data_IF_256623840480
#
_entry.id   IF_256623840480
#
_cell.length_a   1.000
_cell.length_b   1.000
_cell.length_c   1.000
_cell.angle_alpha   90.00
_cell.angle_beta   90.00
_cell.angle_gamma   90.00
#
_symmetry.space_group_name_H-M   'P 1'
#
loop_
_entity.id
_entity.type
_entity.pdbx_description
1 polymer ?
#
# COMPACT_ATOMS: atom_id res chain seq x y z
N UNK A 1 -9.83 -28.78 -3.64
CA UNK A 1 -8.86 -27.96 -3.26
C UNK A 1 -7.43 -27.87 -3.50
N UNK A 2 -6.61 -27.21 -4.11
CA UNK A 2 -5.09 -27.04 -4.00
C UNK A 2 -4.40 -25.91 -4.20
N UNK A 3 -3.75 -25.96 -3.34
CA UNK A 3 -2.57 -24.58 -3.33
C UNK A 3 -1.63 -24.02 -4.68
N UNK A 4 -1.83 -24.81 -5.28
CA UNK A 4 -1.68 -24.78 -6.79
C UNK A 4 -1.63 -25.62 -8.00
N UNK A 5 -1.97 -25.12 -9.39
CA UNK A 5 -2.03 -26.07 -10.37
C UNK A 5 -1.81 -27.56 -10.11
N UNK A 6 -2.32 -28.29 -10.49
CA UNK A 6 -2.09 -29.78 -10.22
C UNK A 6 -3.08 -30.90 -10.61
N UNK A 7 -3.25 -32.58 -9.83
CA UNK A 7 -4.11 -32.95 -10.29
C UNK A 7 -4.85 -33.71 -9.17
N UNK A 8 -5.95 -33.91 -9.32
CA UNK A 8 -7.17 -34.54 -8.05
C UNK A 8 -7.69 -36.21 -9.03
N UNK A 9 -8.29 -36.71 -7.94
CA UNK A 9 -8.67 -37.97 -8.07
C UNK A 9 -10.30 -37.89 -8.20
N UNK A 10 -10.83 -38.69 -9.07
CA UNK A 10 -12.70 -38.12 -8.52
C UNK A 10 -13.07 -39.95 -8.76
N UNK A 11 -13.96 -40.17 -7.72
CA UNK A 11 -14.92 -41.83 -7.81
C UNK A 11 -16.28 -40.90 -7.90
N UNK A 12 -16.51 -41.92 -8.67
CA UNK A 12 -17.74 -41.86 -9.07
C UNK A 12 -18.58 -43.04 -8.26
N UNK A 13 -19.96 -42.97 -7.79
CA UNK A 13 -20.88 -44.21 -6.96
C UNK A 13 -22.18 -44.24 -7.66
N UNK A 14 -22.50 -45.50 -7.76
CA UNK A 14 -23.91 -45.98 -7.98
C UNK A 14 -24.57 -45.99 -9.28
N UNK A 15 -23.27 -46.47 -10.62
CA UNK A 15 -23.95 -47.04 -11.97
C UNK A 15 -24.64 -48.41 -11.61
N UNK A 16 -25.02 -49.23 -13.09
CA UNK A 16 -25.10 -50.44 -13.03
C UNK A 16 -23.73 -51.41 -13.46
N UNK A 17 -23.19 -52.42 -12.49
CA UNK A 17 -21.77 -52.61 -12.44
C UNK A 17 -21.15 -53.05 -14.56
N UNK A 18 -20.28 -53.36 -14.19
CA UNK A 18 -19.36 -53.67 -15.95
C UNK A 18 -19.86 -53.11 -17.14
N UNK A 19 -20.28 -51.49 -16.85
CA UNK A 19 -20.55 -51.05 -18.37
C UNK A 19 -19.64 -50.11 -18.85
N UNK A 20 -19.13 -50.27 -20.26
CA UNK A 20 -18.40 -49.68 -20.83
C UNK A 20 -18.64 -48.23 -20.81
N UNK A 21 -17.59 -47.21 -20.83
CA UNK A 21 -18.13 -45.48 -20.52
C UNK A 21 -19.07 -45.36 -20.06
N UNK A 22 -19.43 -45.39 -19.16
CA UNK A 22 -21.01 -44.88 -18.40
C UNK A 22 -20.69 -43.55 -17.60
N UNK A 23 -19.32 -43.59 -17.21
CA UNK A 23 -19.38 -41.68 -16.44
C UNK A 23 -18.39 -40.81 -17.54
N UNK A 24 -19.09 -40.21 -17.50
CA UNK A 24 -18.20 -38.72 -18.40
C UNK A 24 -18.07 -37.24 -17.43
N UNK A 25 -16.90 -36.92 -17.22
CA UNK A 25 -16.63 -36.10 -16.20
C UNK A 25 -16.17 -35.03 -17.20
N UNK A 26 -16.76 -34.07 -17.55
CA UNK A 26 -16.38 -32.30 -17.95
C UNK A 26 -15.79 -31.49 -16.75
N UNK A 27 -15.14 -30.52 -16.98
CA UNK A 27 -14.15 -30.62 -18.17
C UNK A 27 -13.28 -31.73 -18.45
N UNK A 28 -12.76 -31.91 -20.12
CA UNK A 28 -12.17 -32.98 -19.88
C UNK A 28 -12.58 -33.95 -21.16
N UNK A 29 -13.92 -34.01 -20.84
CA UNK A 29 -14.57 -34.59 -21.58
C UNK A 29 -13.99 -36.70 -21.65
N UNK A 30 -13.45 -36.95 -19.92
CA UNK A 30 -13.03 -38.09 -19.14
C UNK A 30 -13.95 -39.05 -19.40
N UNK A 31 -13.91 -40.35 -19.52
CA UNK A 31 -14.26 -41.65 -19.45
C UNK A 31 -14.16 -42.75 -18.76
N UNK A 32 -15.19 -42.80 -17.95
CA UNK A 32 -14.55 -43.93 -17.18
C UNK A 32 -15.69 -45.26 -17.07
N UNK A 33 -15.39 -46.62 -17.34
CA UNK A 33 -16.21 -47.99 -16.94
C UNK A 33 -16.83 -47.90 -15.06
N UNK A 34 -17.75 -48.21 -15.52
CA UNK A 34 -18.32 -48.86 -13.95
C UNK A 34 -17.62 -50.07 -13.57
N UNK A 35 -16.71 -50.06 -12.36
CA UNK A 35 -16.26 -51.47 -11.65
C UNK A 35 -17.27 -52.37 -11.86
N UNK A 36 -17.09 -53.85 -11.13
CA UNK A 36 -17.84 -54.74 -10.21
C UNK A 36 -18.42 -54.61 -8.79
N UNK A 37 -17.83 -53.12 -8.30
CA UNK A 37 -19.03 -52.52 -7.36
C UNK A 37 -20.16 -50.84 -8.07
N UNK A 38 -20.21 -50.75 -9.36
CA UNK A 38 -20.28 -50.07 -9.78
C UNK A 38 -20.03 -48.41 -9.63
N UNK A 39 -18.76 -48.62 -9.08
CA UNK A 39 -17.79 -47.37 -9.25
C UNK A 39 -16.90 -46.80 -10.36
N UNK A 40 -16.65 -45.90 -10.65
CA UNK A 40 -16.12 -44.97 -11.57
C UNK A 40 -14.85 -44.54 -11.22
N UNK A 41 -13.44 -44.29 -11.64
CA UNK A 41 -12.29 -43.82 -11.10
C UNK A 41 -11.78 -42.91 -12.30
N UNK A 42 -11.75 -41.85 -11.73
CA UNK A 42 -10.63 -40.85 -12.65
C UNK A 42 -9.63 -40.82 -11.92
N UNK A 43 -8.72 -41.07 -12.12
CA UNK A 43 -7.08 -40.37 -12.11
C UNK A 43 -6.31 -39.75 -12.52
N UNK A 44 -5.63 -38.81 -11.19
CA UNK A 44 -4.82 -37.79 -11.90
C UNK A 44 -5.34 -36.64 -12.95
N UNK A 45 -6.55 -36.35 -12.84
CA UNK A 45 -7.29 -35.32 -13.69
C UNK A 45 -6.65 -33.74 -13.08
N UNK A 46 -6.09 -33.17 -13.88
CA UNK A 46 -5.61 -32.41 -13.87
C UNK A 46 -6.13 -30.83 -13.92
N UNK A 47 -6.04 -29.67 -13.18
CA UNK A 47 -6.62 -28.72 -12.55
C UNK A 47 -5.81 -27.54 -12.46
N UNK A 48 -5.95 -26.87 -13.74
CA UNK A 48 -4.98 -25.43 -13.88
C UNK A 48 -5.63 -24.24 -13.01
N UNK A 49 -6.97 -24.28 -13.22
CA UNK A 49 -7.65 -22.76 -12.35
C UNK A 49 -8.89 -23.38 -11.38
N UNK A 50 -9.30 -22.77 -10.88
CA UNK A 50 -10.56 -22.99 -9.63
C UNK A 50 -11.86 -23.03 -11.03
N UNK A 51 -12.22 -24.48 -10.92
CA UNK A 51 -12.86 -25.68 -12.23
C UNK A 51 -14.16 -26.05 -11.21
N UNK A 52 -15.56 -25.78 -11.92
CA UNK A 52 -16.46 -27.17 -10.98
C UNK A 52 -16.18 -28.19 -12.41
N UNK A 53 -16.21 -29.71 -11.62
CA UNK A 53 -16.30 -30.36 -12.54
C UNK A 53 -18.05 -31.15 -12.11
N UNK A 54 -18.79 -31.41 -13.70
CA UNK A 54 -19.74 -31.78 -13.72
C UNK A 54 -19.62 -33.53 -14.22
N UNK A 55 -19.98 -34.24 -13.44
CA UNK A 55 -19.81 -35.63 -13.98
C UNK A 55 -21.49 -35.96 -14.30
N UNK A 56 -21.61 -36.38 -15.39
CA UNK A 56 -22.70 -37.27 -15.98
C UNK A 56 -22.62 -38.70 -16.50
N UNK A 57 -23.79 -39.15 -15.54
CA UNK A 57 -24.19 -40.58 -15.72
C UNK A 57 -25.27 -41.21 -16.89
N UNK A 58 -25.22 -42.04 -18.17
CA UNK A 58 -26.22 -42.41 -18.82
C UNK A 58 -26.71 -43.64 -19.01
N UNK A 59 -27.96 -43.70 -18.54
CA UNK A 59 -28.01 -45.26 -18.28
C UNK A 59 -29.88 -45.37 -18.79
N UNK A 60 -30.20 -46.38 -19.64
CA UNK A 60 -31.27 -46.66 -20.04
C UNK A 60 -31.99 -45.70 -20.83
N UNK A 61 -31.35 -44.66 -21.55
CA UNK A 61 -31.58 -43.06 -21.76
C UNK A 61 -31.89 -42.43 -20.83
N UNK A 62 -31.60 -42.61 -19.41
CA UNK A 62 -31.87 -40.95 -18.26
C UNK A 62 -30.56 -41.32 -18.10
N UNK A 63 -30.19 -39.58 -18.02
CA UNK A 63 -29.14 -39.00 -17.41
C UNK A 63 -29.15 -38.11 -16.05
N UNK A 64 -28.36 -38.72 -15.53
CA UNK A 64 -27.96 -38.15 -13.81
C UNK A 64 -26.66 -37.43 -14.40
N UNK A 65 -26.86 -36.37 -13.33
CA UNK A 65 -25.62 -35.06 -13.10
C UNK A 65 -25.38 -34.84 -11.55
N UNK A 66 -24.05 -34.88 -11.40
CA UNK A 66 -23.06 -34.68 -10.14
C UNK A 66 -22.36 -33.33 -10.37
N UNK A 67 -22.21 -32.08 -9.51
CA UNK A 67 -21.17 -31.21 -9.58
C UNK A 67 -19.96 -31.02 -8.59
N UNK A 68 -18.85 -31.02 -8.86
CA UNK A 68 -17.99 -31.12 -8.00
C UNK A 68 -16.95 -29.58 -8.17
N UNK A 69 -16.96 -28.80 -7.43
CA UNK A 69 -16.15 -27.50 -7.35
C UNK A 69 -14.44 -27.91 -7.11
N UNK A 70 -13.49 -27.67 -7.45
CA UNK A 70 -12.69 -27.26 -6.94
C UNK A 70 -11.49 -25.91 -7.24
N UNK A 71 -11.25 -25.72 -5.76
CA UNK A 71 -10.40 -24.34 -6.11
C UNK A 71 -9.14 -24.40 -6.19
N UNK A 72 -8.76 -23.56 -6.97
CA UNK A 72 -7.19 -23.56 -6.50
C UNK A 72 -6.27 -22.27 -6.08
N UNK A 73 -5.71 -21.63 -5.23
CA UNK A 73 -5.46 -21.12 -4.70
C UNK A 73 -4.05 -20.53 -4.77
N UNK A 74 -3.86 -20.61 -6.40
CA UNK A 74 -2.70 -20.19 -6.55
C UNK A 74 -2.74 -18.57 -6.49
N UNK A 75 -1.07 -17.89 -7.21
CA UNK A 75 -0.75 -16.45 -6.63
C UNK A 75 -1.20 -15.46 -5.37
N UNK A 76 -0.95 -16.66 -4.35
CA UNK A 76 -1.05 -15.94 -2.77
C UNK A 76 0.15 -14.54 -2.97
N UNK A 77 -0.14 -13.50 -2.85
CA UNK A 77 0.38 -12.52 -2.27
C UNK A 77 0.57 -11.85 -1.43
N UNK A 78 1.62 -11.93 -0.33
CA UNK A 78 1.64 -11.33 1.08
C UNK A 78 2.26 -10.15 1.12
N UNK A 79 1.86 -9.07 1.25
CA UNK A 79 2.66 -7.50 1.34
C UNK A 79 2.58 -7.04 2.91
N UNK A 80 3.66 -6.33 3.22
CA UNK A 80 3.49 -5.46 4.44
C UNK A 80 3.28 -4.11 4.03
N UNK A 81 2.14 -3.28 4.82
CA UNK A 81 1.66 -1.95 5.09
C UNK A 81 2.28 -1.34 6.14
N UNK A 82 3.11 -0.67 6.39
CA UNK A 82 3.48 0.63 5.68
C UNK A 82 5.42 -0.65 5.34
N UNK A 83 5.19 -0.50 4.41
CA UNK A 83 7.26 -0.46 3.71
C UNK A 83 8.12 0.78 4.07
N UNK A 84 9.09 -0.18 4.95
CA UNK A 84 10.07 0.57 5.22
C UNK A 84 9.85 2.04 6.11
N UNK A 85 9.17 2.26 7.19
CA UNK A 85 8.43 3.09 8.01
C UNK A 85 10.17 4.13 8.66
N UNK A 86 9.53 5.12 8.56
CA UNK A 86 10.67 6.15 9.68
C UNK A 86 10.24 6.51 10.63
N UNK A 87 10.45 6.14 11.71
CA UNK A 87 9.94 6.45 12.99
C UNK A 87 11.11 7.38 13.74
N UNK A 88 10.69 8.45 14.66
CA UNK A 88 11.43 9.61 15.21
C UNK A 88 11.80 8.87 16.61
N UNK A 89 10.99 8.04 17.30
CA UNK A 89 10.78 7.38 18.53
C UNK A 89 9.49 6.49 18.70
N UNK A 90 9.74 5.20 19.57
CA UNK A 90 8.96 4.42 19.83
C UNK A 90 8.54 3.38 18.74
N UNK A 91 7.51 3.14 18.37
CA UNK A 91 6.79 2.16 17.57
C UNK A 91 5.77 2.68 16.21
N UNK A 92 5.74 1.60 15.55
CA UNK A 92 4.69 1.76 14.64
C UNK A 92 3.77 0.53 14.08
N UNK A 93 2.43 0.61 13.72
CA UNK A 93 2.23 -0.76 13.57
C UNK A 93 2.39 -0.98 12.03
N UNK A 94 3.55 -2.31 11.68
CA UNK A 94 2.88 -3.15 10.55
C UNK A 94 1.76 -3.63 10.60
N UNK A 95 1.04 -4.09 9.04
CA UNK A 95 0.22 -4.41 8.86
C UNK A 95 0.67 -5.55 7.58
N UNK A 96 0.22 -7.38 7.49
CA UNK A 96 0.75 -8.12 6.48
C UNK A 96 -1.26 -8.20 5.59
N UNK A 97 -0.86 -8.07 4.83
CA UNK A 97 -2.06 -8.34 3.87
C UNK A 97 -1.78 -9.26 2.86
N UNK A 98 -2.86 -10.01 2.57
CA UNK A 98 -2.55 -11.61 1.39
C UNK A 98 -4.00 -11.47 0.45
N UNK A 99 -3.82 -11.49 -0.53
CA UNK A 99 -4.21 -11.86 -1.84
C UNK A 99 -4.09 -12.83 -2.32
N UNK A 100 -5.46 -13.45 -2.99
CA UNK A 100 -5.20 -14.75 -3.55
C UNK A 100 -6.02 -14.39 -4.95
N UNK A 101 -5.10 -14.88 -5.86
CA UNK A 101 -6.37 -14.40 -7.41
C UNK A 101 -6.85 -13.45 -7.87
N UNK A 102 -6.21 -12.58 -6.85
CA UNK A 102 -6.69 -10.66 -6.98
C UNK A 102 -7.84 -10.56 -5.97
N UNK A 103 -8.43 -11.52 -5.32
CA UNK A 103 -9.46 -11.60 -3.52
C UNK A 103 -8.91 -11.40 -2.33
N UNK A 104 -8.72 -10.55 -1.20
CA UNK A 104 -8.19 -10.24 -0.27
C UNK A 104 -8.89 -11.54 0.32
N UNK A 105 -8.05 -12.17 1.30
CA UNK A 105 -8.45 -12.98 2.35
C UNK A 105 -7.27 -12.61 3.68
N UNK A 106 -7.15 -11.56 3.89
CA UNK A 106 -6.15 -11.51 4.96
C UNK A 106 -6.76 -11.77 6.55
N UNK A 107 -8.40 -11.17 6.42
CA UNK A 107 -8.85 -11.79 7.79
C UNK A 107 -9.01 -12.83 7.58
N UNK A 108 -8.95 -14.34 6.75
CA UNK A 108 -9.26 -15.23 7.17
C UNK A 108 -7.93 -16.14 7.02
N UNK A 109 -6.60 -15.35 6.91
CA UNK A 109 -5.52 -15.99 6.81
C UNK A 109 -4.80 -16.12 8.39
N UNK A 110 -3.49 -16.97 8.46
CA UNK A 110 -2.78 -16.94 9.88
C UNK A 110 -1.45 -15.94 9.46
N UNK A 111 -0.47 -15.61 10.20
CA UNK A 111 0.21 -15.09 9.65
C UNK A 111 1.45 -15.64 10.93
N UNK A 112 2.66 -15.43 10.43
CA UNK A 112 4.20 -15.80 11.48
C UNK A 112 4.79 -14.61 10.82
N UNK A 113 5.28 -13.44 11.93
CA UNK A 113 6.28 -12.67 11.98
C UNK A 113 7.68 -13.19 12.33
N UNK A 114 8.65 -12.33 11.93
CA UNK A 114 10.42 -12.90 11.91
C UNK A 114 10.33 -12.62 13.79
N UNK A 115 9.47 -11.64 14.44
CA UNK A 115 9.58 -11.76 15.99
C UNK A 115 8.84 -12.88 16.66
N UNK A 116 8.05 -13.59 16.16
CA UNK A 116 7.62 -15.05 16.68
C UNK A 116 5.54 -14.24 17.08
N UNK A 117 5.21 -12.81 16.41
CA UNK A 117 3.66 -12.73 16.39
C UNK A 117 3.22 -13.31 15.22
N UNK A 118 1.46 -14.00 15.61
CA UNK A 118 1.15 -14.38 14.77
C UNK A 118 -0.34 -13.70 14.35
N UNK A 119 -0.36 -12.44 14.44
CA UNK A 119 -1.53 -11.65 14.35
C UNK A 119 -1.31 -10.51 12.51
N UNK A 120 -2.45 -10.04 12.70
CA UNK A 120 -2.35 -9.66 10.78
C UNK A 120 -1.41 -8.42 11.24
N UNK A 121 -1.46 -7.46 12.26
CA UNK A 121 -0.90 -6.03 12.61
C UNK A 121 0.16 -6.71 13.92
N UNK A 122 1.42 -6.03 13.64
CA UNK A 122 1.72 -5.51 14.66
C UNK A 122 2.68 -4.24 15.30
N UNK A 123 2.72 -3.99 16.36
CA UNK A 123 3.00 -2.84 16.59
C UNK A 123 4.67 -3.27 17.44
N UNK A 124 5.78 -2.41 16.14
CA UNK A 124 7.18 -2.89 16.40
C UNK A 124 8.09 -1.29 16.57
N UNK A 125 9.20 -1.72 17.36
CA UNK A 125 9.89 -0.54 17.11
C UNK A 125 11.20 -0.72 15.95
N UNK A 126 12.24 -0.08 15.68
CA UNK A 126 13.49 -0.11 14.81
C UNK A 126 13.99 -1.61 14.89
N UNK A 127 14.03 -1.93 12.82
CA UNK A 127 14.16 -3.44 13.17
C UNK A 127 13.79 -3.36 11.22
N UNK A 128 14.36 -5.15 11.13
CA UNK A 128 13.58 -5.67 9.86
C UNK A 128 12.48 -6.66 10.47
N UNK A 129 11.57 -6.40 9.59
CA UNK A 129 9.99 -7.46 9.92
C UNK A 129 10.07 -8.22 8.80
N UNK A 130 9.90 -9.26 8.73
CA UNK A 130 9.57 -10.01 7.63
C UNK A 130 8.05 -11.21 7.94
N UNK A 131 7.26 -11.37 7.14
CA UNK A 131 5.85 -12.17 7.49
C UNK A 131 6.10 -13.17 6.48
N UNK A 132 5.54 -14.77 6.97
CA UNK A 132 4.91 -15.47 6.33
C UNK A 132 3.33 -15.85 6.66
N UNK A 133 2.55 -15.77 5.34
CA UNK A 133 1.07 -15.92 6.17
C UNK A 133 0.49 -17.58 5.33
N UNK A 134 -0.66 -17.96 5.94
CA UNK A 134 -0.80 -19.22 5.29
C UNK A 134 -2.49 -18.88 5.39
N UNK A 135 -3.13 -19.41 4.35
CA UNK A 135 -4.49 -19.32 4.16
C UNK A 135 -5.40 -20.33 5.25
N UNK A 136 -6.66 -19.73 5.37
CA UNK A 136 -7.50 -20.47 5.85
C UNK A 136 -7.69 -22.05 5.52
N UNK A 137 -7.37 -22.27 4.07
CA UNK A 137 -7.13 -23.68 3.46
C UNK A 137 -5.69 -24.85 3.58
N UNK A 138 -4.78 -23.70 4.55
CA UNK A 138 -3.51 -24.51 4.58
C UNK A 138 -2.28 -23.95 2.96
N UNK A 139 -2.51 -23.42 2.35
CA UNK A 139 -2.08 -22.61 1.51
C UNK A 139 -1.11 -21.44 2.10
N UNK A 140 0.20 -21.49 1.52
CA UNK A 140 1.05 -20.68 2.32
C UNK A 140 1.71 -19.67 1.09
N UNK A 141 1.77 -18.22 1.40
CA UNK A 141 2.19 -17.03 0.28
C UNK A 141 3.39 -17.60 -0.23
N UNK A 142 3.50 -17.43 -1.94
CA UNK A 142 4.42 -17.15 -2.72
C UNK A 142 5.63 -16.47 -2.56
N UNK A 143 5.81 -15.47 -1.51
CA UNK A 143 6.54 -14.76 -1.40
C UNK A 143 6.55 -14.35 0.73
N UNK A 144 7.73 -13.75 0.82
CA UNK A 144 7.63 -13.39 2.66
C UNK A 144 8.54 -11.68 2.12
N UNK A 145 7.18 -11.26 1.99
CA UNK A 145 7.64 -9.17 2.20
C UNK A 145 8.45 -9.41 3.40
N UNK A 146 9.55 -8.07 3.28
CA UNK A 146 10.15 -7.55 4.49
C UNK A 146 9.52 -5.90 4.81
N UNK A 147 9.53 -5.67 5.68
CA UNK A 147 10.16 -3.99 6.01
C UNK A 147 10.76 -3.61 7.29
N UNK A 148 11.41 -2.87 6.95
CA UNK A 148 12.80 -1.96 7.83
C UNK A 148 11.92 -0.96 8.57
N UNK A 149 11.89 -0.73 10.00
CA UNK A 149 10.96 0.00 10.94
C UNK A 149 12.56 0.88 10.62
N UNK A 150 12.54 2.02 10.85
CA UNK A 150 13.98 2.75 10.72
C UNK A 150 13.97 4.25 11.71
N UNK A 151 15.23 4.79 12.81
CA UNK A 151 15.09 5.30 12.80
C UNK A 151 15.45 6.45 12.10
N UNK A 152 15.02 8.01 11.90
CA UNK A 152 15.54 9.12 11.37
C UNK A 152 16.68 9.37 12.26
N UNK A 153 17.53 10.04 11.86
CA UNK A 153 18.88 10.18 12.12
C UNK A 153 18.36 11.78 12.56
N UNK A 154 18.69 12.23 14.31
CA UNK A 154 18.04 13.57 14.05
C UNK A 154 19.28 14.26 13.31
N UNK A 155 18.96 15.75 12.78
CA UNK A 155 19.92 16.41 12.18
C UNK A 155 20.56 17.34 12.59
N UNK A 156 21.59 17.34 12.35
CA UNK A 156 22.54 18.16 13.45
C UNK A 156 21.80 19.35 13.84
N UNK A 157 20.97 20.08 13.71
CA UNK A 157 20.61 21.53 14.26
C UNK A 157 20.72 21.31 15.77
N UNK A 158 21.29 22.23 16.30
CA UNK A 158 21.32 22.06 17.98
C UNK A 158 19.68 22.98 18.43
N UNK A 159 19.07 22.31 19.43
CA UNK A 159 18.40 22.51 20.55
C UNK A 159 17.21 23.50 20.26
N UNK A 160 17.12 24.37 19.19
CA UNK A 160 15.76 25.42 19.16
C UNK A 160 15.39 25.48 17.31
N UNK A 161 14.92 23.91 16.92
CA UNK A 161 15.11 24.36 15.42
C UNK A 161 14.17 24.76 14.09
N UNK A 162 13.88 26.16 14.24
CA UNK A 162 13.06 26.95 13.27
C UNK A 162 13.84 27.25 12.05
N UNK A 163 13.81 26.46 11.18
CA UNK A 163 14.48 26.69 9.33
C UNK A 163 13.71 27.75 8.65
N UNK A 164 14.46 28.49 8.26
CA UNK A 164 13.67 29.43 7.60
C UNK A 164 13.93 28.61 5.62
N UNK A 165 12.81 29.16 4.76
CA UNK A 165 12.34 28.43 3.72
C UNK A 165 12.38 29.52 2.34
N UNK A 166 12.60 30.15 1.62
CA UNK A 166 12.26 30.61 0.76
C UNK A 166 12.20 29.65 -0.99
N UNK A 167 11.56 30.14 -1.35
CA UNK A 167 10.85 29.96 -3.69
C UNK A 167 11.89 29.42 -3.60
N UNK A 168 13.22 29.92 -2.98
CA UNK A 168 14.14 29.54 -4.59
C UNK A 168 14.84 28.21 -4.17
N UNK A 169 15.19 27.54 -5.15
CA UNK A 169 15.69 26.13 -5.00
C UNK A 169 17.19 26.52 -4.65
N UNK A 170 17.84 26.29 -3.25
CA UNK A 170 18.87 25.26 -3.12
C UNK A 170 20.24 26.37 -2.80
N UNK A 171 20.36 27.66 -2.19
CA UNK A 171 21.57 27.90 -1.52
C UNK A 171 22.02 28.04 0.13
N UNK A 172 20.63 27.98 0.79
CA UNK A 172 21.11 28.42 1.88
C UNK A 172 21.11 27.20 3.23
N UNK A 173 21.58 26.94 4.21
CA UNK A 173 21.68 26.16 5.23
C UNK A 173 20.41 25.97 5.76
N UNK A 174 19.49 26.75 5.58
CA UNK A 174 18.27 27.28 6.17
C UNK A 174 18.02 26.77 7.74
N UNK A 175 18.96 27.71 8.48
CA UNK A 175 19.65 27.48 10.20
C UNK A 175 19.36 29.18 10.30
N UNK A 176 19.82 30.18 9.43
CA UNK A 176 19.35 31.73 9.87
C UNK A 176 18.34 32.12 8.18
N UNK A 177 17.32 33.67 9.17
CA UNK A 177 16.90 34.20 7.83
C UNK A 177 17.86 34.61 6.66
N UNK A 178 19.12 34.71 7.22
CA UNK A 178 20.09 34.80 5.82
C UNK A 178 20.33 34.16 5.30
N UNK A 179 20.79 32.88 5.42
CA UNK A 179 20.66 31.61 4.71
C UNK A 179 19.53 30.79 4.79
N UNK A 180 18.38 31.05 4.17
CA UNK A 180 17.32 30.64 3.97
C UNK A 180 17.53 30.02 2.89
N UNK A 181 16.99 28.30 2.84
CA UNK A 181 17.07 27.75 2.02
C UNK A 181 15.82 26.95 1.28
N UNK A 182 16.04 25.72 0.58
CA UNK A 182 14.92 24.36 0.06
C UNK A 182 14.20 24.49 0.93
N UNK A 183 12.82 24.04 0.22
CA UNK A 183 11.95 22.99 1.59
C UNK A 183 12.38 21.42 1.70
N UNK A 184 13.06 21.12 0.63
CA UNK A 184 13.34 19.59 0.99
C UNK A 184 14.31 19.64 2.01
N UNK A 185 15.74 20.89 1.84
CA UNK A 185 16.53 20.87 2.78
C UNK A 185 16.04 21.13 4.05
N UNK A 186 15.53 21.90 4.34
CA UNK A 186 14.83 21.97 6.00
C UNK A 186 14.37 20.80 6.13
N UNK A 187 13.06 20.34 5.62
CA UNK A 187 12.31 18.57 6.21
C UNK A 187 13.81 17.66 6.36
N UNK A 188 14.69 17.63 5.66
CA UNK A 188 15.83 16.65 5.91
C UNK A 188 15.99 17.04 7.27
N UNK A 189 16.54 18.52 7.45
CA UNK A 189 17.01 18.97 8.83
C UNK A 189 15.84 19.06 9.66
N UNK A 190 14.84 18.68 9.84
CA UNK A 190 13.75 19.28 10.52
C UNK A 190 13.50 17.62 11.38
N UNK A 191 14.17 16.30 10.83
CA UNK A 191 13.82 15.16 11.19
C UNK A 191 13.84 14.84 12.67
N UNK A 192 12.72 14.85 13.07
CA UNK A 192 12.51 14.02 14.57
C UNK A 192 13.18 15.05 16.09
N UNK A 193 13.11 16.35 15.53
CA UNK A 193 13.41 17.55 16.20
C UNK A 193 12.63 18.51 16.70
N UNK A 194 11.56 18.62 16.88
CA UNK A 194 10.23 19.36 17.19
C UNK A 194 10.39 20.79 16.71
N UNK A 195 10.84 20.44 15.20
CA UNK A 195 11.39 21.66 14.38
C UNK A 195 10.01 22.46 13.99
N UNK A 196 10.85 23.88 13.62
CA UNK A 196 9.63 24.90 13.06
C UNK A 196 10.36 25.31 11.40
N UNK A 197 9.74 24.81 10.32
CA UNK A 197 9.82 25.63 9.12
C UNK A 197 8.74 26.84 9.05
N UNK A 198 9.43 27.74 8.56
CA UNK A 198 9.07 29.17 8.61
C UNK A 198 9.26 29.25 7.08
N UNK A 199 8.26 29.29 6.25
CA UNK A 199 8.26 29.23 4.99
C UNK A 199 7.82 30.84 4.53
N UNK A 200 8.84 31.51 3.43
CA UNK A 200 8.25 32.68 3.13
C UNK A 200 6.85 32.64 2.00
N UNK A 201 6.30 33.56 1.89
CA UNK A 201 5.24 34.02 1.01
C UNK A 201 6.41 33.70 -0.85
N UNK A 202 5.47 33.03 -1.80
CA UNK A 202 5.99 32.66 -2.49
C UNK A 202 5.47 31.12 -3.11
N UNK A 203 5.74 30.75 -4.52
CA UNK A 203 5.35 29.76 -5.23
C UNK A 203 6.65 28.68 -4.76
N UNK A 204 6.46 27.74 -4.27
CA UNK A 204 7.64 26.19 -4.40
C UNK A 204 6.85 25.50 -5.25
N UNK A 205 7.69 25.15 -6.45
CA UNK A 205 7.34 24.23 -7.20
C UNK A 205 7.97 22.52 -6.73
N UNK A 206 7.23 21.52 -6.97
CA UNK A 206 7.50 20.45 -6.66
C UNK A 206 7.31 19.34 -7.87
N UNK A 207 8.24 18.47 -7.81
CA UNK A 207 8.01 17.53 -8.92
C UNK A 207 8.07 16.10 -8.09
N UNK A 208 8.09 15.75 -6.85
CA UNK A 208 8.12 14.67 -6.14
C UNK A 208 7.45 15.39 -4.97
N UNK A 209 6.84 14.59 -4.11
CA UNK A 209 6.20 14.18 -2.91
C UNK A 209 7.60 14.86 -1.89
N UNK A 210 7.20 15.47 -0.81
CA UNK A 210 7.52 15.54 0.57
C UNK A 210 7.05 14.90 1.33
N UNK A 211 7.89 14.04 2.09
CA UNK A 211 7.99 13.32 2.97
C UNK A 211 7.68 14.11 4.37
N UNK A 212 6.76 13.94 5.28
CA UNK A 212 6.73 14.63 6.43
C UNK A 212 6.74 13.51 7.76
N UNK A 213 7.84 14.00 8.45
CA UNK A 213 7.99 13.03 10.16
C UNK A 213 7.09 13.83 10.67
N UNK A 214 7.09 13.27 12.15
CA UNK A 214 6.77 13.14 13.50
C UNK A 214 7.29 14.77 14.19
N UNK A 215 6.51 15.97 14.66
CA UNK A 215 7.12 16.89 15.39
C UNK A 215 7.72 17.91 14.63
N UNK A 216 7.25 18.17 13.29
CA UNK A 216 7.59 18.92 12.31
C UNK A 216 6.34 20.30 12.12
N UNK A 217 6.90 21.30 12.38
CA UNK A 217 5.27 22.61 11.99
C UNK A 217 5.78 23.42 10.85
N UNK A 218 5.09 23.01 9.74
CA UNK A 218 5.36 23.90 8.37
C UNK A 218 4.40 24.50 8.46
N UNK A 219 5.18 26.02 8.44
CA UNK A 219 3.87 27.23 8.26
C UNK A 219 4.46 28.19 7.20
N UNK A 220 3.29 28.72 6.38
CA UNK A 220 3.43 29.53 5.59
C UNK A 220 3.38 31.21 5.74
N UNK A 221 3.30 32.12 5.28
CA UNK A 221 2.74 33.71 5.24
C UNK A 221 3.96 34.11 5.70
N UNK A 222 5.39 33.98 5.87
CA UNK A 222 6.08 35.33 6.10
C UNK A 222 6.32 36.10 4.95
N UNK A 223 7.19 37.19 5.51
CA UNK A 223 7.46 38.10 4.32
C UNK A 223 9.00 37.85 4.39
N UNK A 224 10.04 38.38 3.05
CA UNK A 224 11.22 38.10 2.58
C UNK A 224 12.00 38.18 3.59
N UNK A 225 12.14 38.88 4.65
CA UNK A 225 12.88 38.79 5.98
C UNK A 225 12.85 38.18 6.86
N UNK A 226 11.07 37.19 6.77
CA UNK A 226 10.89 37.16 8.34
C UNK A 226 10.34 37.56 9.33
N UNK A 227 10.07 39.11 9.46
CA UNK A 227 9.92 39.88 10.57
C UNK A 227 8.01 39.94 10.49
N UNK A 228 7.04 39.52 9.91
CA UNK A 228 5.79 39.48 9.29
C UNK A 228 5.31 38.36 9.02
N UNK A 229 3.94 37.65 9.35
CA UNK A 229 3.50 36.61 9.11
C UNK A 229 2.12 37.07 8.40
N UNK A 230 1.39 36.67 7.70
CA UNK A 230 0.05 37.02 6.91
C UNK A 230 -0.57 35.76 6.78
N UNK A 231 -2.08 35.63 7.10
CA UNK A 231 -2.85 34.49 6.55
C UNK A 231 -3.44 34.92 5.36
N UNK A 232 -2.84 35.53 4.41
CA UNK A 232 -3.65 35.65 2.71
C UNK A 232 -3.05 34.65 2.14
N UNK A 233 -4.74 34.07 1.93
CA UNK A 233 -4.59 33.03 0.81
C UNK A 233 -5.08 32.65 -0.54
N UNK A 234 -4.86 33.72 -1.11
CA UNK A 234 -5.06 34.70 -2.00
C UNK A 234 -4.58 34.04 -3.55
N UNK A 235 -3.04 33.38 -3.27
CA UNK A 235 -2.12 32.77 -4.27
C UNK A 235 -1.11 33.81 -4.55
N UNK A 236 -0.07 33.13 -5.55
CA UNK A 236 0.21 33.76 -5.99
C UNK A 236 1.57 34.80 -5.01
N UNK A 237 1.54 35.67 -5.17
CA UNK A 237 2.98 36.49 -4.34
C UNK A 237 2.12 36.89 -2.99
N UNK A 238 0.96 36.52 -2.34
CA UNK A 238 0.37 36.76 -1.85
C UNK A 238 0.33 35.58 -0.24
N UNK A 239 0.67 34.48 -1.13
CA UNK A 239 0.45 34.07 -0.20
C UNK A 239 1.54 32.24 -0.15
N UNK A 240 2.07 31.69 0.80
CA UNK A 240 3.34 30.23 0.32
C UNK A 240 2.46 29.18 -0.46
N UNK A 241 2.60 29.17 -1.02
CA UNK A 241 2.13 28.16 -2.58
C UNK A 241 2.52 27.33 -2.60
N UNK A 242 2.31 25.87 -2.43
CA UNK A 242 2.96 24.42 -3.19
C UNK A 242 2.03 24.19 -3.92
N UNK A 243 3.37 23.94 -5.29
CA UNK A 243 2.63 23.67 -6.37
C UNK A 243 2.83 22.60 -6.93
N UNK A 244 2.44 21.39 -6.84
CA UNK A 244 3.12 20.13 -7.13
C UNK A 244 2.55 19.64 -8.82
N UNK A 245 3.97 19.12 -9.70
CA UNK A 245 3.68 19.24 -11.19
C UNK A 245 2.49 17.95 -11.32
N UNK A 246 2.23 17.26 -12.55
CA UNK A 246 1.65 16.21 -12.83
C UNK A 246 2.50 14.90 -12.63
N UNK A 247 3.98 14.85 -12.25
CA UNK A 247 4.72 13.70 -12.29
C UNK A 247 4.07 12.49 -10.98
N UNK A 248 4.07 11.49 -11.40
CA UNK A 248 3.31 10.82 -10.35
C UNK A 248 4.43 10.47 -9.26
N UNK A 249 4.29 10.33 -7.48
CA UNK A 249 5.14 10.16 -6.62
C UNK A 249 6.53 9.01 -6.93
N UNK A 250 7.49 9.46 -6.52
CA UNK A 250 8.80 8.41 -6.92
C UNK A 250 8.43 6.87 -6.59
N UNK A 251 7.75 6.72 -5.33
CA UNK A 251 7.64 5.65 -4.76
C UNK A 251 6.25 4.99 -5.19
N UNK A 252 5.20 5.76 -5.59
CA UNK A 252 4.18 5.27 -6.45
C UNK A 252 3.59 5.84 -7.98
N UNK A 253 4.54 5.94 -8.57
CA UNK A 253 4.77 6.80 -9.92
C UNK A 253 3.40 6.46 -10.84
N UNK A 254 2.25 5.25 -10.52
CA UNK A 254 1.56 5.02 -11.71
C UNK A 254 0.27 4.90 -10.83
N UNK A 255 -0.46 5.53 -9.58
CA UNK A 255 -1.36 5.38 -8.81
C UNK A 255 -1.30 6.96 -8.00
N UNK A 256 -0.45 7.72 -7.42
CA UNK A 256 -0.27 8.63 -6.81
C UNK A 256 0.49 10.15 -6.97
N UNK A 257 -0.14 10.90 -7.05
CA UNK A 257 0.57 12.34 -7.22
C UNK A 257 0.20 13.34 -5.70
N UNK A 258 1.15 13.54 -4.78
CA UNK A 258 1.25 14.11 -3.32
C UNK A 258 1.95 15.44 -3.04
N UNK A 259 1.61 16.00 -2.82
CA UNK A 259 2.21 17.37 -2.31
C UNK A 259 2.78 17.24 -1.12
N UNK A 260 2.41 16.55 0.21
CA UNK A 260 2.85 16.31 1.27
C UNK A 260 2.56 14.54 1.90
N UNK A 261 3.38 14.12 1.73
CA UNK A 261 2.97 12.79 2.08
C UNK A 261 3.53 12.55 3.49
N UNK A 262 2.92 12.28 4.23
CA UNK A 262 2.46 12.20 6.33
C UNK A 262 2.94 10.69 6.77
N UNK A 263 4.48 10.48 6.88
CA UNK A 263 4.72 8.88 7.66
C UNK A 263 3.74 8.40 8.37
N UNK A 264 3.64 7.28 8.32
CA UNK A 264 2.84 6.12 8.96
C UNK A 264 3.15 6.63 10.62
N UNK A 265 2.25 6.44 11.25
CA UNK A 265 2.32 6.83 13.23
C UNK A 265 3.15 7.81 13.52
N UNK A 266 2.96 8.72 12.19
CA UNK A 266 4.19 10.31 12.34
C UNK A 266 2.78 11.26 13.65
N UNK A 267 3.37 11.77 14.19
CA UNK A 267 2.91 12.51 15.69
C UNK A 267 3.35 13.68 15.68
N UNK A 268 2.34 15.04 16.42
CA UNK A 268 2.72 16.27 16.65
C UNK A 268 2.86 16.57 15.79
N UNK A 269 2.76 16.61 14.42
CA UNK A 269 3.08 17.57 13.24
C UNK A 269 1.76 18.47 12.59
N UNK A 270 2.53 19.63 12.27
CA UNK A 270 1.16 20.99 11.92
C UNK A 270 1.68 21.68 10.28
N UNK A 271 0.89 21.74 9.75
CA UNK A 271 0.45 22.60 8.66
C UNK A 271 0.16 23.73 8.81
N UNK A 272 0.16 24.65 8.38
CA UNK A 272 -0.34 25.87 9.04
C UNK A 272 0.04 27.17 7.87
N UNK A 273 -1.21 27.88 7.17
CA UNK A 273 -0.87 28.76 6.02
C UNK A 273 -0.60 28.54 4.77
N UNK A 274 -0.67 27.53 4.49
CA UNK A 274 0.02 26.98 3.26
C UNK A 274 -1.58 26.75 2.14
N UNK A 275 -1.17 27.51 1.37
CA UNK A 275 -1.81 26.73 -0.10
C UNK A 275 -1.35 25.60 -1.27
N UNK A 276 -2.24 24.84 -1.50
CA UNK A 276 -1.91 23.89 -2.39
C UNK A 276 -2.02 23.32 -3.57
N UNK A 277 -1.74 23.51 -4.55
CA UNK A 277 -2.01 23.88 -5.91
C UNK A 277 -1.27 22.24 -6.40
N UNK A 278 -2.65 21.33 -7.00
CA UNK A 278 -2.54 20.07 -7.40
C UNK A 278 -2.43 20.14 -9.06
N UNK A 279 -2.58 19.01 -9.86
CA UNK A 279 -3.13 18.75 -11.02
C UNK A 279 -4.34 19.02 -11.30
N UNK A 280 -4.67 19.88 -12.62
CA UNK A 280 -5.92 20.02 -12.90
C UNK A 280 -6.47 21.67 -11.81
N UNK A 281 -5.50 22.13 -10.90
CA UNK A 281 -6.08 23.20 -10.63
C UNK A 281 -5.76 24.30 -12.08
N UNK A 282 -6.75 25.83 -11.57
CA UNK A 282 -6.13 26.98 -12.63
C UNK A 282 -4.84 26.72 -13.12
N UNK A 283 -3.62 26.42 -11.61
CA UNK A 283 -2.11 27.01 -12.20
C UNK A 283 -1.15 25.64 -12.39
N UNK A 284 -1.91 24.24 -12.82
CA UNK A 284 -1.12 23.17 -13.08
C UNK A 284 -2.13 22.65 -13.94
N UNK A 285 -1.15 21.60 -14.99
CA UNK A 285 -2.56 21.39 -16.10
C UNK A 285 -2.89 19.86 -15.40
N UNK A 286 -3.91 19.69 -15.95
CA UNK A 286 -4.61 17.97 -15.52
C UNK A 286 -3.59 16.90 -16.02
N UNK A 287 -3.68 15.79 -15.29
CA UNK A 287 -3.01 14.63 -15.57
C UNK A 287 -3.48 14.26 -17.21
N UNK A 288 -2.82 13.28 -17.64
CA UNK A 288 -3.26 12.83 -18.87
C UNK A 288 -4.45 11.82 -18.60
N UNK A 289 -5.51 12.07 -19.65
CA UNK A 289 -6.81 10.85 -19.57
C UNK A 289 -5.95 9.60 -19.31
N UNK A 290 -6.41 8.43 -18.38
CA UNK A 290 -6.47 6.82 -18.50
C UNK A 290 -4.88 6.97 -17.43
N UNK A 291 -4.47 7.53 -17.02
CA UNK A 291 -3.17 8.00 -15.86
C UNK A 291 -3.37 6.90 -14.58
N UNK A 292 -4.44 6.91 -14.25
CA UNK A 292 -4.94 6.30 -12.88
C UNK A 292 -4.56 6.64 -11.54
N UNK A 293 -3.63 8.07 -12.03
CA UNK A 293 -3.20 8.77 -10.69
C UNK A 293 -4.30 9.54 -9.75
N UNK A 294 -4.15 9.29 -8.67
CA UNK A 294 -4.82 10.38 -7.96
C UNK A 294 -4.02 11.19 -6.99
N UNK A 295 -4.58 12.63 -6.66
CA UNK A 295 -4.20 13.76 -6.35
C UNK A 295 -4.46 13.81 -4.50
N UNK A 296 -3.04 13.60 -4.07
CA UNK A 296 -3.34 14.53 -2.42
C UNK A 296 -2.26 15.69 -2.08
N UNK A 297 -2.99 16.27 -1.36
CA UNK A 297 -2.54 17.91 -0.98
C UNK A 297 -1.59 17.47 0.05
N UNK A 298 -2.14 16.73 1.19
CA UNK A 298 -1.56 16.21 2.58
C UNK A 298 -2.21 14.46 2.73
N UNK A 299 -1.11 13.53 2.01
CA UNK A 299 -1.56 12.07 2.47
C UNK A 299 -1.40 12.11 3.79
N UNK A 300 -2.17 11.30 4.70
CA UNK A 300 -1.82 10.77 6.14
C UNK A 300 -1.06 9.50 5.84
N UNK A 301 -0.26 9.39 6.75
CA UNK A 301 0.16 7.86 6.79
C UNK A 301 -1.02 7.16 7.56
N UNK A 302 -0.85 5.71 7.70
CA UNK A 302 -1.99 5.46 8.75
C UNK A 302 -1.19 5.17 9.99
N UNK A 303 -1.99 5.21 11.18
CA UNK A 303 -1.92 5.47 12.68
C UNK A 303 -1.45 6.79 13.29
N UNK A 304 -1.57 7.89 12.28
CA UNK A 304 -1.13 9.76 12.57
C UNK A 304 -1.71 9.99 13.96
N UNK A 305 -1.16 10.33 14.77
CA UNK A 305 -1.81 11.37 15.50
C UNK A 305 -1.60 12.61 15.98
N UNK A 306 -2.29 13.63 17.31
CA UNK A 306 -1.94 14.88 17.43
C UNK A 306 -0.81 15.88 16.32
N UNK A 307 -2.05 15.81 15.54
CA UNK A 307 -2.13 16.52 14.43
C UNK A 307 -2.55 17.84 14.12
N UNK A 308 -2.25 18.93 13.66
CA UNK A 308 -2.82 20.01 13.39
C UNK A 308 -3.06 21.01 11.63
N UNK A 309 -3.96 20.67 11.00
CA UNK A 309 -3.94 21.40 10.12
C UNK A 309 -4.79 22.71 10.10
N UNK A 310 -4.21 23.91 9.61
CA UNK A 310 -4.83 25.20 10.15
C UNK A 310 -4.88 26.19 8.48
N UNK A 311 -5.58 25.93 7.74
CA UNK A 311 -5.76 26.98 6.97
C UNK A 311 -4.94 26.87 5.57
N UNK A 312 -5.27 25.73 5.02
CA UNK A 312 -4.86 24.70 3.93
C UNK A 312 -5.85 24.66 2.97
#
# INVERSE_FOLDING_TARGET
>A
MLCDPGTVNFTATGAPQNQANIYNLNPGNLFSNSDAGGNGAFNAVSVSNTTTFTLSVTYGGCTKTASQAITVYSSIIVSIDPVNPQICSGTTTLTAYVMVNGSDQSATSTYLWSNSATTQAINVGPGTYTVTATTSVGCTGDNVPTSTVSLASAGGGSNCNVYYVNSVSGAGDCLTKATAGGLITAIDLCNCNNAIIKMQIGIYNLSDKVDVNSYVTIEGGFTSNFTIKTSDMSGGNNSTTIRRDITGDSDAPTSSCTAFKVQPSATGFRFQDLRIELPGSPNVPAHTDGTGLSNYGIRMGTGCTSYNIVRC
#
